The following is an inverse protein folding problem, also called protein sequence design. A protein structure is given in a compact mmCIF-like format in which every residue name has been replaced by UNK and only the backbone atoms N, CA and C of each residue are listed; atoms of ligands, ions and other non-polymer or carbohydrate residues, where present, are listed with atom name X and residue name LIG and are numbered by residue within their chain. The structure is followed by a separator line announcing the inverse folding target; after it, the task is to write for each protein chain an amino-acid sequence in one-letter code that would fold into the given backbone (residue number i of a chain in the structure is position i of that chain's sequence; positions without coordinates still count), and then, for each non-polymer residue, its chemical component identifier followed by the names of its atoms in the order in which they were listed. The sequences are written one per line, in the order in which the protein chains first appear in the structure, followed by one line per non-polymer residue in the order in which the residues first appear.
data_IF_129000795071
#
_entry.id   IF_129000795071
#
_cell.length_a   1.000
_cell.length_b   1.000
_cell.length_c   1.000
_cell.angle_alpha   90.00
_cell.angle_beta   90.00
_cell.angle_gamma   90.00
#
_symmetry.space_group_name_H-M   'P 1'
#
loop_
_entity.id
_entity.type
_entity.pdbx_description
1 polymer ?
#
# COMPACT_ATOMS: atom_id res chain seq x y z
N UNK A 1 14.26 20.59 -16.53
CA UNK A 1 12.70 20.20 -15.37
C UNK A 1 12.29 19.25 -14.72
N UNK A 2 12.06 19.44 -13.90
CA UNK A 2 11.26 17.96 -12.41
C UNK A 2 10.58 17.14 -13.34
N UNK A 3 10.97 15.78 -13.52
CA UNK A 3 10.35 14.91 -14.26
C UNK A 3 11.02 13.44 -13.60
N UNK A 4 11.22 13.40 -12.43
CA UNK A 4 11.15 12.00 -11.85
C UNK A 4 10.41 11.85 -10.80
N UNK A 5 9.45 10.58 -10.75
CA UNK A 5 8.64 9.74 -9.89
C UNK A 5 9.81 9.24 -8.41
N UNK A 6 9.67 9.66 -7.42
CA UNK A 6 10.12 9.10 -6.19
C UNK A 6 8.68 7.67 -5.54
N UNK A 7 8.94 6.59 -5.93
CA UNK A 7 7.80 5.83 -5.24
C UNK A 7 8.50 5.33 -3.54
N UNK A 8 7.63 5.04 -2.81
CA UNK A 8 7.76 4.98 -1.68
C UNK A 8 6.74 3.39 -1.10
N UNK A 9 7.20 1.90 -1.07
CA UNK A 9 6.93 1.34 -0.49
C UNK A 9 6.89 0.61 0.41
N UNK A 10 6.69 0.68 2.11
CA UNK A 10 7.17 -0.17 3.13
C UNK A 10 5.62 -0.32 3.75
N UNK A 11 4.38 -0.29 3.91
CA UNK A 11 3.36 -0.08 4.36
C UNK A 11 3.24 -1.24 4.75
N UNK A 12 3.54 -2.57 4.31
CA UNK A 12 3.64 -3.85 4.94
C UNK A 12 4.79 -4.77 5.38
N UNK A 13 5.97 -4.28 6.53
CA UNK A 13 7.25 -4.56 6.81
C UNK A 13 6.98 -6.37 7.01
N UNK A 14 5.81 -7.05 7.37
CA UNK A 14 5.26 -8.18 8.10
C UNK A 14 5.06 -9.05 7.00
N UNK A 15 5.08 -8.59 5.65
CA UNK A 15 4.40 -9.51 4.52
C UNK A 15 5.87 -9.75 3.92
N UNK A 16 7.30 -9.41 4.48
CA UNK A 16 8.14 -9.64 3.72
C UNK A 16 9.35 -10.89 4.67
N UNK A 17 9.91 -11.69 4.48
CA UNK A 17 10.69 -12.63 5.21
C UNK A 17 11.97 -12.58 4.42
N UNK A 18 13.72 -12.74 5.03
CA UNK A 18 14.65 -13.31 4.22
C UNK A 18 14.08 -14.52 3.23
N UNK A 19 14.56 -14.36 1.89
CA UNK A 19 13.98 -14.98 0.77
C UNK A 19 13.23 -15.21 0.29
N UNK A 20 12.36 -13.69 0.50
CA UNK A 20 11.06 -13.04 -0.68
C UNK A 20 11.76 -12.91 -1.62
N UNK A 21 10.85 -12.74 -2.72
CA UNK A 21 11.16 -12.23 -4.09
C UNK A 21 11.25 -10.87 -4.28
N UNK A 22 10.49 -10.48 -3.31
CA UNK A 22 10.64 -8.47 -3.14
C UNK A 22 11.23 -8.02 -2.21
N UNK A 23 11.24 -6.93 -1.33
CA UNK A 23 11.76 -6.71 -0.46
C UNK A 23 10.86 -4.79 -0.26
N UNK A 24 10.64 -4.40 0.53
CA UNK A 24 10.14 -3.21 0.71
C UNK A 24 11.11 -1.98 0.46
N UNK A 25 11.00 -1.22 0.23
CA UNK A 25 12.10 0.26 0.00
C UNK A 25 11.11 1.09 -0.75
N UNK A 26 12.47 2.04 -1.47
CA UNK A 26 11.76 2.83 -2.67
C UNK A 26 12.39 2.77 -3.89
N UNK A 27 11.13 3.39 -5.38
CA UNK A 27 12.15 3.40 -6.57
C UNK A 27 12.05 4.70 -7.21
N UNK A 28 12.46 5.26 -7.76
CA UNK A 28 12.72 6.07 -8.79
C UNK A 28 12.65 5.61 -10.15
N UNK A 29 11.60 6.54 -10.71
CA UNK A 29 11.34 6.23 -12.56
C UNK A 29 10.90 7.73 -12.73
N UNK A 30 10.99 7.88 -13.90
CA UNK A 30 10.34 8.69 -14.61
C UNK A 30 8.77 8.53 -15.79
N UNK A 31 7.63 9.43 -16.31
CA UNK A 31 6.74 8.70 -16.78
C UNK A 31 7.44 8.67 -18.54
N UNK A 32 6.96 7.50 -19.27
CA UNK A 32 7.65 7.18 -19.80
C UNK A 32 5.94 6.52 -20.83
N UNK A 33 5.87 6.44 -22.28
CA UNK A 33 5.15 5.77 -22.99
C UNK A 33 3.59 5.70 -22.34
N UNK A 34 2.94 6.53 -21.51
CA UNK A 34 1.64 6.15 -20.90
C UNK A 34 1.65 5.78 -19.83
N UNK A 35 3.27 5.10 -19.27
CA UNK A 35 3.20 4.44 -17.88
C UNK A 35 4.47 5.28 -17.05
N UNK A 36 5.53 4.24 -16.77
CA UNK A 36 6.67 4.72 -15.89
C UNK A 36 7.96 4.33 -16.63
N UNK A 37 9.12 4.84 -16.47
CA UNK A 37 10.27 3.73 -16.87
C UNK A 37 11.07 3.69 -15.47
N UNK A 38 11.32 2.57 -14.84
CA UNK A 38 12.31 2.15 -13.11
C UNK A 38 13.61 3.20 -13.80
N UNK A 39 14.60 3.60 -13.29
CA UNK A 39 15.65 4.09 -12.92
C UNK A 39 16.39 3.35 -12.08
N UNK A 40 15.89 3.35 -11.12
CA UNK A 40 16.41 2.32 -9.80
C UNK A 40 15.70 2.32 -8.53
N UNK A 41 15.99 1.17 -7.67
CA UNK A 41 15.33 0.62 -6.44
C UNK A 41 15.94 0.27 -5.31
N UNK A 42 15.62 0.36 -4.00
CA UNK A 42 16.70 0.56 -2.96
C UNK A 42 15.86 -0.48 -1.86
N UNK A 43 16.28 -0.89 -1.16
CA UNK A 43 15.46 -1.67 -0.58
C UNK A 43 15.64 -0.99 0.89
N UNK A 44 14.34 -0.85 1.76
CA UNK A 44 14.96 -0.84 3.34
C UNK A 44 14.63 -2.23 4.00
N UNK A 45 15.50 -2.83 5.10
CA UNK A 45 15.65 -3.99 5.54
C UNK A 45 14.56 -3.34 6.75
N UNK A 46 13.50 -4.17 7.07
CA UNK A 46 12.94 -3.89 8.41
C UNK A 46 13.33 -4.53 9.93
N UNK A 47 14.01 -5.26 9.21
CA UNK A 47 14.57 -6.30 10.43
C UNK A 47 15.88 -5.38 11.21
N UNK A 48 16.45 -4.64 10.07
CA UNK A 48 17.90 -3.53 10.30
C UNK A 48 17.34 -2.19 11.00
N UNK A 49 17.38 -1.83 12.04
CA UNK A 49 17.33 -0.50 12.66
C UNK A 49 18.22 0.60 12.06
N UNK A 50 19.12 0.26 11.63
CA UNK A 50 20.08 1.11 10.74
C UNK A 50 19.92 1.53 9.71
N UNK A 51 19.03 0.86 8.29
CA UNK A 51 18.53 0.68 7.61
C UNK A 51 17.15 1.44 7.33
N UNK A 52 17.32 2.53 7.45
CA UNK A 52 16.17 3.79 7.25
C UNK A 52 16.02 3.89 6.04
N UNK A 53 14.39 4.50 5.92
CA UNK A 53 13.71 4.75 4.57
C UNK A 53 14.81 6.27 4.06
N UNK A 54 15.59 7.14 4.79
CA UNK A 54 15.77 7.93 4.40
C UNK A 54 17.21 8.11 3.57
N UNK A 55 17.85 6.64 4.18
CA UNK A 55 19.18 6.24 3.30
C UNK A 55 18.91 5.84 2.43
N UNK A 56 17.60 4.73 2.16
CA UNK A 56 17.44 4.13 1.10
C UNK A 56 16.85 5.15 -0.59
N UNK A 57 16.41 6.63 0.21
CA UNK A 57 15.49 7.31 -0.87
C UNK A 57 17.63 7.71 -0.96
N UNK A 58 17.91 8.63 0.01
CA UNK A 58 19.54 8.44 -0.60
C UNK A 58 20.12 7.96 -1.57
N UNK A 59 20.41 6.45 -1.18
CA UNK A 59 21.00 5.73 -2.43
C UNK A 59 20.29 5.56 -3.47
N UNK A 60 18.96 5.68 -3.26
CA UNK A 60 18.68 5.59 -5.02
C UNK A 60 18.88 6.80 -5.22
N UNK A 61 19.13 8.10 -5.29
CA UNK A 61 19.28 9.10 -6.01
C UNK A 61 20.55 8.88 -6.49
N UNK A 62 21.72 8.45 -5.49
CA UNK A 62 23.29 8.64 -6.00
C UNK A 62 23.26 7.67 -6.55
N UNK A 63 22.77 6.27 -6.69
CA UNK A 63 22.85 5.43 -8.15
C UNK A 63 22.09 5.81 -9.26
N UNK A 64 21.14 6.54 -9.04
CA UNK A 64 20.72 7.05 -10.39
C UNK A 64 21.41 8.55 -11.04
N UNK A 65 21.89 9.08 -10.36
CA UNK A 65 22.84 10.26 -10.52
C UNK A 65 21.96 11.58 -10.47
N UNK A 66 20.58 11.43 -10.04
CA UNK A 66 20.07 12.23 -9.79
C UNK A 66 20.26 13.09 -8.61
N UNK A 67 19.14 14.35 -8.51
CA UNK A 67 18.85 14.94 -7.16
C UNK A 67 17.59 14.96 -6.54
N UNK A 68 17.32 15.37 -5.70
CA UNK A 68 15.72 15.74 -5.04
C UNK A 68 15.21 16.86 -5.55
N UNK A 69 15.70 17.82 -6.18
CA UNK A 69 15.31 18.82 -7.39
C UNK A 69 14.75 18.71 -8.26
N UNK A 70 15.25 17.19 -8.72
CA UNK A 70 14.40 16.73 -10.25
C UNK A 70 13.17 16.14 -10.13
N UNK A 71 12.58 16.06 -8.54
CA UNK A 71 11.46 15.32 -8.09
C UNK A 71 10.01 16.61 -9.02
N UNK A 72 9.60 15.49 -9.88
CA UNK A 72 8.06 16.27 -10.36
C UNK A 72 6.74 15.79 -9.24
N UNK A 73 7.28 14.38 -8.72
CA UNK A 73 6.01 13.83 -7.84
C UNK A 73 6.87 12.71 -7.07
N UNK A 74 6.15 12.68 -5.60
CA UNK A 74 6.29 11.82 -4.58
C UNK A 74 5.26 10.68 -4.59
N UNK A 75 5.25 9.48 -4.76
CA UNK A 75 3.88 8.57 -4.31
C UNK A 75 4.48 7.71 -3.48
N UNK A 76 3.45 7.54 -2.65
CA UNK A 76 3.47 6.65 -1.27
C UNK A 76 2.44 5.88 -1.09
N UNK A 77 2.58 4.36 -0.60
CA UNK A 77 1.46 3.66 -0.03
C UNK A 77 0.85 4.00 1.29
N UNK A 78 -0.37 4.17 1.23
CA UNK A 78 -1.01 5.16 2.16
C UNK A 78 -1.68 3.76 3.12
N UNK A 79 -1.87 3.02 2.31
CA UNK A 79 -2.76 1.57 3.28
C UNK A 79 -3.46 0.81 2.90
N UNK A 80 -4.32 0.05 3.74
CA UNK A 80 -4.67 -0.18 4.91
C UNK A 80 -2.90 -0.89 4.93
N UNK A 81 -2.22 -1.05 6.09
CA UNK A 81 -1.06 -1.68 6.54
C UNK A 81 -0.55 -1.42 7.86
N UNK A 82 1.19 -1.84 8.20
CA UNK A 82 1.98 -1.48 9.33
C UNK A 82 1.54 -0.37 9.88
N UNK A 83 0.86 0.28 10.96
CA UNK A 83 0.75 1.42 11.84
C UNK A 83 1.87 2.36 11.53
N UNK A 84 3.23 1.76 12.19
CA UNK A 84 4.19 2.52 12.50
C UNK A 84 4.80 2.86 10.81
N UNK A 85 5.20 1.97 10.17
CA UNK A 85 5.39 2.16 9.04
C UNK A 85 5.62 3.30 8.16
N UNK A 86 3.80 2.98 7.77
CA UNK A 86 2.82 3.63 7.09
C UNK A 86 2.81 5.26 7.58
N UNK A 87 2.87 5.78 9.17
CA UNK A 87 3.62 7.21 8.99
C UNK A 87 4.98 7.77 9.14
N UNK A 88 5.84 6.80 8.96
CA UNK A 88 6.87 7.09 8.79
C UNK A 88 7.18 7.35 7.45
N UNK A 89 6.58 6.35 6.20
CA UNK A 89 6.69 6.54 4.92
C UNK A 89 5.44 7.79 4.92
N UNK A 90 4.50 8.04 4.85
CA UNK A 90 4.12 9.38 4.70
C UNK A 90 4.66 10.53 5.32
N UNK A 91 4.97 10.63 6.26
CA UNK A 91 5.42 12.07 6.93
C UNK A 91 6.90 12.23 5.63
N UNK A 92 7.77 11.50 5.63
CA UNK A 92 8.83 11.14 4.48
C UNK A 92 8.83 11.96 3.16
N UNK A 93 7.42 11.15 3.03
CA UNK A 93 6.87 11.33 1.51
C UNK A 93 5.89 13.10 1.44
N UNK A 94 5.74 13.19 2.94
CA UNK A 94 5.37 15.09 2.66
C UNK A 94 6.14 16.16 2.65
N UNK A 95 7.12 15.58 3.68
CA UNK A 95 8.62 16.40 3.86
C UNK A 95 9.47 16.65 2.83
N UNK A 96 9.39 15.99 2.02
CA UNK A 96 10.16 15.22 0.32
C UNK A 96 9.38 16.54 -0.39
N UNK A 97 7.86 16.27 -0.49
CA UNK A 97 7.09 17.16 -1.50
C UNK A 97 7.09 18.55 -1.01
N UNK A 98 7.05 19.35 0.21
CA UNK A 98 7.01 20.36 0.47
C UNK A 98 8.39 20.78 0.44
N UNK A 99 9.43 20.06 0.55
CA UNK A 99 10.63 20.73 0.31
C UNK A 99 11.06 20.90 -0.92
N UNK A 100 10.79 19.95 -1.67
CA UNK A 100 10.69 19.98 -3.40
C UNK A 100 10.60 20.81 -4.32
N UNK A 101 8.80 21.21 -3.24
CA UNK A 101 7.94 21.65 -4.15
C UNK A 101 7.28 20.65 -5.41
N UNK A 102 7.66 19.74 -5.19
CA UNK A 102 6.69 18.46 -6.03
C UNK A 102 5.88 18.15 -6.09
N UNK A 103 4.55 17.46 -6.55
CA UNK A 103 3.33 16.73 -6.30
C UNK A 103 3.61 15.69 -5.17
N UNK A 104 2.37 15.06 -4.80
CA UNK A 104 2.50 14.31 -3.52
C UNK A 104 1.32 12.93 -4.04
N UNK A 105 1.69 11.75 -5.03
CA UNK A 105 0.45 10.81 -4.65
C UNK A 105 0.41 9.71 -3.61
N UNK A 106 -1.24 9.56 -3.40
CA UNK A 106 -1.47 8.82 -2.28
C UNK A 106 -1.56 7.24 -2.74
N UNK A 107 -0.96 6.16 -2.77
CA UNK A 107 -1.30 5.28 -3.48
C UNK A 107 -2.14 4.04 -2.25
N UNK A 108 -2.96 3.40 -2.77
CA UNK A 108 -3.74 1.88 -2.06
C UNK A 108 -2.39 1.08 -1.68
N UNK A 109 -2.59 0.59 -0.46
CA UNK A 109 -1.62 -0.50 -0.72
C UNK A 109 -1.58 -2.23 -1.55
N UNK A 110 -3.34 -1.98 -1.81
CA UNK A 110 -4.06 -3.07 -2.37
C UNK A 110 -3.94 -3.16 -3.45
N UNK A 111 -3.39 -1.27 -4.24
CA UNK A 111 -3.53 -1.12 -5.24
C UNK A 111 -1.57 -1.80 -6.03
N UNK A 112 -0.94 -1.53 -4.96
CA UNK A 112 0.80 -1.78 -5.14
C UNK A 112 0.32 -3.65 -5.61
N UNK A 113 -0.16 -4.55 -4.55
CA UNK A 113 -0.13 -5.93 -4.35
C UNK A 113 -1.16 -5.87 -6.12
N UNK A 114 -1.96 -5.75 -6.39
CA UNK A 114 -2.62 -5.84 -7.88
C UNK A 114 -2.17 -5.76 -8.75
N UNK A 115 -0.66 -4.84 -9.22
CA UNK A 115 0.06 -4.94 -9.94
C UNK A 115 1.20 -5.70 -10.26
N UNK A 116 1.17 -6.76 -9.02
CA UNK A 116 2.19 -8.52 -9.09
C UNK A 116 1.06 -9.26 -8.78
N UNK A 117 -0.61 -8.95 -9.38
CA UNK A 117 -1.32 -10.30 -9.30
C UNK A 117 -1.44 -10.55 -10.99
N UNK A 118 -0.55 -12.05 -11.45
CA UNK A 118 -0.46 -12.45 -12.14
C UNK A 118 -1.43 -12.42 -13.29
N UNK A 119 -2.07 -11.45 -14.67
CA UNK A 119 -3.70 -11.57 -14.64
C UNK A 119 -3.27 -13.04 -15.83
N UNK A 120 -5.17 -13.32 -15.36
CA UNK A 120 -5.68 -14.78 -15.81
C UNK A 120 -7.14 -14.39 -16.57
N UNK A 121 -7.52 -13.34 -16.41
CA UNK A 121 -8.65 -12.99 -16.90
C UNK A 121 -10.10 -13.35 -15.84
N UNK A 122 -9.49 -12.99 -14.54
CA UNK A 122 -10.92 -13.92 -14.10
C UNK A 122 -10.45 -12.74 -12.39
N UNK A 123 -11.87 -11.60 -11.93
CA UNK A 123 -11.20 -11.00 -10.71
C UNK A 123 -11.15 -11.79 -9.54
N UNK A 124 -10.42 -10.62 -8.77
CA UNK A 124 -9.86 -11.36 -7.86
C UNK A 124 -9.87 -10.28 -6.43
N UNK A 125 -9.78 -10.79 -5.32
CA UNK A 125 -9.57 -9.71 -3.89
C UNK A 125 -7.95 -9.83 -3.30
N UNK A 126 -8.09 -8.43 -2.63
CA UNK A 126 -7.02 -7.79 -1.72
C UNK A 126 -7.11 -8.17 0.01
N UNK A 127 -6.91 -8.97 0.39
CA UNK A 127 -7.25 -8.64 2.21
C UNK A 127 -6.19 -8.44 2.91
N UNK A 128 -6.05 -7.25 3.05
CA UNK A 128 -5.14 -6.71 3.82
C UNK A 128 -5.93 -6.54 5.42
N UNK A 129 -4.88 -5.94 6.33
CA UNK A 129 -5.23 -5.19 7.69
C UNK A 129 -6.08 -5.87 8.49
N UNK A 130 -6.13 -7.18 8.57
CA UNK A 130 -6.82 -7.95 9.45
C UNK A 130 -7.05 -8.39 11.01
N UNK A 131 -8.29 -7.98 11.55
CA UNK A 131 -8.24 -7.74 12.40
C UNK A 131 -9.32 -8.61 13.36
N UNK A 132 -9.42 -10.06 14.23
CA UNK A 132 -10.31 -10.44 14.97
C UNK A 132 -10.85 -11.55 13.77
N UNK A 133 -12.03 -11.66 13.16
CA UNK A 133 -12.52 -12.41 12.22
C UNK A 133 -12.29 -11.23 10.74
N UNK A 134 -12.53 -10.56 11.12
CA UNK A 134 -12.83 -9.63 9.56
C UNK A 134 -10.96 -8.76 8.77
N UNK A 135 -11.13 -8.69 7.62
CA UNK A 135 -10.38 -8.05 6.89
C UNK A 135 -10.43 -6.88 6.12
N UNK A 136 -9.60 -6.11 5.72
CA UNK A 136 -10.00 -4.72 4.80
C UNK A 136 -9.70 -5.52 3.20
N UNK A 137 -10.64 -5.60 2.84
CA UNK A 137 -10.76 -5.90 1.16
C UNK A 137 -10.55 -5.31 0.06
N UNK A 138 -10.26 -5.29 -0.40
CA UNK A 138 -10.40 -4.47 -2.11
C UNK A 138 -10.83 -5.51 -2.97
N UNK A 139 -11.69 -5.31 -3.89
CA UNK A 139 -12.05 -6.01 -5.10
C UNK A 139 -11.59 -5.88 -6.18
N UNK A 140 -11.40 -6.38 -7.30
CA UNK A 140 -10.69 -6.29 -8.42
C UNK A 140 -11.25 -6.58 -9.76
N UNK A 141 -11.82 -6.52 -10.96
CA UNK A 141 -12.08 -6.76 -11.93
C UNK A 141 -10.99 -8.23 -12.75
N UNK A 142 -11.29 -8.75 -13.61
CA UNK A 142 -10.53 -8.87 -14.70
C UNK A 142 -9.23 -8.32 -14.98
N UNK A 143 -8.97 -7.06 -15.49
CA UNK A 143 -8.67 -6.56 -16.23
C UNK A 143 -7.24 -5.49 -14.74
N UNK A 144 -7.80 -6.03 -13.88
CA UNK A 144 -6.45 -5.70 -11.97
C UNK A 144 -7.42 -4.31 -11.91
N UNK A 145 -8.37 -3.72 -12.39
CA UNK A 145 -8.71 -2.48 -12.05
C UNK A 145 -9.72 -2.77 -10.89
N UNK A 146 -9.78 -1.59 -9.94
CA UNK A 146 -10.28 -1.57 -8.10
C UNK A 146 -12.08 -1.10 -8.81
N UNK A 147 -12.56 -2.40 -8.47
CA UNK A 147 -14.40 -1.82 -8.26
C UNK A 147 -14.64 -1.12 -7.17
N UNK A 148 -14.14 -1.38 -6.05
CA UNK A 148 -14.20 -0.18 -5.05
C UNK A 148 -12.82 0.34 -4.40
N UNK A 149 -12.86 1.32 -3.47
CA UNK A 149 -12.25 1.83 -2.47
C UNK A 149 -11.32 0.59 -0.94
N UNK A 150 -12.41 -0.58 -1.61
CA UNK A 150 -12.53 -1.12 -0.17
C UNK A 150 -13.24 -1.23 1.10
N UNK A 151 -13.44 -2.15 1.70
CA UNK A 151 -14.29 -2.28 2.89
C UNK A 151 -13.96 -3.25 4.04
N UNK A 152 -14.57 -3.66 5.08
CA UNK A 152 -14.47 -4.60 6.17
C UNK A 152 -15.42 -5.69 5.35
N UNK A 153 -14.93 -6.78 5.87
CA UNK A 153 -15.23 -8.27 5.07
C UNK A 153 -14.87 -9.35 5.98
N UNK A 154 -16.00 -10.07 6.40
CA UNK A 154 -15.72 -11.50 7.05
C UNK A 154 -15.61 -12.41 6.44
N UNK A 155 -15.70 -13.80 6.71
CA UNK A 155 -16.25 -15.31 5.81
C UNK A 155 -17.61 -15.07 5.17
N UNK A 156 -18.67 -14.40 5.46
CA UNK A 156 -19.92 -14.18 5.17
C UNK A 156 -19.57 -13.73 3.92
N UNK A 157 -19.28 -12.55 3.76
CA UNK A 157 -19.12 -11.63 2.45
C UNK A 157 -18.41 -12.44 1.59
N UNK A 158 -17.27 -12.81 1.96
CA UNK A 158 -16.61 -14.16 0.93
C UNK A 158 -17.66 -14.75 0.52
N UNK A 159 -18.39 -15.93 0.70
CA UNK A 159 -19.49 -16.01 0.60
C UNK A 159 -20.73 -15.97 -0.40
N UNK A 160 -21.04 -15.01 -0.01
CA UNK A 160 -22.27 -14.42 -0.70
C UNK A 160 -21.45 -14.08 -2.26
N UNK A 161 -19.91 -13.50 -1.85
CA UNK A 161 -19.67 -13.08 -3.34
C UNK A 161 -17.97 -13.92 -3.27
N UNK A 162 -17.99 -14.64 -3.89
CA UNK A 162 -16.52 -14.93 -3.66
C UNK A 162 -15.66 -14.94 -4.43
N UNK A 163 -14.44 -13.87 -4.16
CA UNK A 163 -13.53 -13.46 -5.55
C UNK A 163 -12.79 -15.31 -6.39
N UNK A 164 -12.73 -15.26 -7.51
CA UNK A 164 -11.79 -16.36 -7.90
C UNK A 164 -10.64 -16.52 -7.53
N UNK A 165 -9.72 -16.03 -6.85
CA UNK A 165 -8.77 -15.93 -5.74
C UNK A 165 -8.27 -14.58 -5.18
N UNK A 166 -7.83 -14.86 -3.42
CA UNK A 166 -8.02 -14.30 -2.28
C UNK A 166 -6.27 -13.96 -2.57
N UNK A 167 -5.74 -12.53 -2.29
CA UNK A 167 -4.31 -12.37 -1.83
C UNK A 167 -4.35 -11.12 -0.31
N UNK A 168 -3.67 -12.18 0.29
CA UNK A 168 -3.82 -12.25 1.81
C UNK A 168 -2.20 -12.35 2.47
N UNK A 169 -2.05 -11.73 3.00
CA UNK A 169 -0.91 -11.79 4.54
C UNK A 169 -1.33 -12.86 5.51
N UNK A 170 0.03 -13.28 5.44
CA UNK A 170 0.03 -14.65 6.93
C UNK A 170 -1.15 -13.85 7.63
N UNK A 171 -1.92 -12.69 8.45
CA UNK A 171 -2.28 -12.62 9.32
C UNK A 171 -4.14 -13.07 8.60
N UNK A 172 -4.32 -13.40 7.49
CA UNK A 172 -5.66 -13.19 7.14
C UNK A 172 -6.39 -14.88 8.65
N UNK A 173 -7.54 -13.98 8.80
CA UNK A 173 -8.67 -14.31 9.43
C UNK A 173 -8.74 -16.45 9.54
N UNK A 174 -8.86 -17.42 10.53
CA UNK A 174 -8.77 -18.20 10.15
C UNK A 174 -10.51 -18.60 9.51
N UNK A 175 -10.90 -17.94 10.06
CA UNK A 175 -12.92 -18.19 9.43
C UNK A 175 -12.53 -17.59 7.66
N UNK A 176 -12.21 -16.86 7.21
CA UNK A 176 -11.94 -16.30 5.86
C UNK A 176 -11.03 -17.32 5.59
N UNK A 177 -9.86 -17.95 5.69
CA UNK A 177 -9.38 -18.82 5.36
C UNK A 177 -9.72 -20.28 5.16
N UNK A 178 -10.74 -20.17 6.17
CA UNK A 178 -11.49 -21.62 6.11
C UNK A 178 -12.74 -21.36 4.82
N UNK A 179 -13.23 -20.32 4.90
CA UNK A 179 -14.26 -20.14 3.83
C UNK A 179 -13.43 -20.19 2.23
N UNK A 180 -12.40 -19.52 2.66
CA UNK A 180 -11.73 -19.67 0.71
C UNK A 180 -11.66 -21.65 0.69
N UNK A 181 -11.19 -22.00 1.55
CA UNK A 181 -11.14 -23.15 1.56
C UNK A 181 -12.33 -24.33 1.03
N UNK A 182 -13.25 -23.75 1.74
CA UNK A 182 -14.83 -24.36 1.49
C UNK A 182 -15.13 -23.68 0.40
N UNK A 183 -15.06 -22.85 -0.68
CA UNK A 183 -14.96 -22.31 -1.68
C UNK A 183 -14.51 -22.90 -3.06
N UNK A 184 -13.06 -23.25 -2.99
CA UNK A 184 -12.01 -23.72 -3.89
C UNK A 184 -11.57 -21.78 -4.28
N UNK A 185 -11.35 -21.71 -3.12
CA UNK A 185 -10.65 -19.86 -3.33
C UNK A 185 -8.91 -20.19 -3.27
N UNK A 186 -7.92 -19.95 -3.91
CA UNK A 186 -6.77 -20.18 -3.69
C UNK A 186 -6.54 -18.72 -3.37
N UNK A 187 -5.77 -19.00 -1.81
CA UNK A 187 -4.67 -18.20 -1.05
C UNK A 187 -3.23 -17.67 -1.74
N UNK A 188 -3.05 -16.76 -1.71
CA UNK A 188 -1.95 -16.10 -2.39
C UNK A 188 -1.27 -14.92 -1.56
N UNK A 189 0.14 -15.18 -1.12
CA UNK A 189 0.91 -14.31 -0.56
C UNK A 189 0.40 -12.44 -1.57
N UNK A 190 0.48 -11.57 -0.48
CA UNK A 190 1.38 -10.22 -1.83
C UNK A 190 2.69 -10.41 -1.62
N UNK A 191 2.71 -9.07 -2.89
CA UNK A 191 3.64 -8.60 -3.55
C UNK A 191 3.70 -6.89 -2.98
N UNK A 192 4.45 -6.46 -1.74
CA UNK A 192 4.91 -5.06 -1.84
C UNK A 192 5.61 -4.31 -2.54
N UNK A 193 5.63 -4.36 -3.93
CA UNK A 193 7.12 -3.81 -4.45
C UNK A 193 7.18 -2.30 -5.13
N UNK A 194 8.57 -1.83 -4.52
CA UNK A 194 8.36 -0.16 -4.79
C UNK A 194 8.15 0.03 -6.04
N UNK A 195 9.07 -0.99 -6.97
CA UNK A 195 8.71 -0.45 -8.93
C UNK A 195 6.80 -0.68 -9.00
N UNK A 196 6.26 -1.54 -8.17
CA UNK A 196 4.70 -1.32 -8.81
C UNK A 196 4.07 -0.29 -7.88
N UNK A 197 4.62 0.17 -6.66
CA UNK A 197 3.89 1.60 -6.39
C UNK A 197 4.28 2.41 -7.08
N UNK A 198 5.72 2.95 -7.96
CA UNK A 198 5.53 3.32 -9.31
C UNK A 198 4.96 3.33 -10.24
N UNK A 199 4.53 2.18 -10.72
CA UNK A 199 3.56 1.98 -11.62
C UNK A 199 1.98 2.71 -11.31
N UNK A 200 1.81 1.85 -10.24
CA UNK A 200 0.34 2.53 -10.03
C UNK A 200 0.46 4.26 -9.80
N UNK A 201 1.81 4.90 -9.12
CA UNK A 201 1.45 6.31 -9.63
C UNK A 201 1.56 7.24 -10.61
N UNK A 202 1.67 5.92 -12.00
CA UNK A 202 1.10 6.41 -13.59
C UNK A 202 -0.58 7.46 -13.11
N UNK A 203 -0.94 6.59 -12.73
CA UNK A 203 -2.45 6.27 -12.80
C UNK A 203 -3.39 7.29 -11.48
N UNK A 204 -2.35 7.48 -10.85
CA UNK A 204 -2.76 8.09 -9.14
C UNK A 204 -2.73 9.86 -9.79
N UNK A 205 -4.21 10.04 -8.91
CA UNK A 205 -4.02 11.50 -8.93
C UNK A 205 -3.11 12.33 -8.23
N UNK A 206 -2.51 13.02 -9.00
CA UNK A 206 -1.62 14.54 -8.08
C UNK A 206 -2.79 15.47 -6.69
N UNK A 207 -1.82 15.00 -5.43
CA UNK A 207 -2.39 15.98 -4.78
C UNK A 207 -1.91 16.76 -4.17
N UNK A 208 -1.89 17.89 -2.88
CA UNK A 208 -1.32 18.90 -2.33
C UNK A 208 -0.35 17.66 -1.59
N UNK A 209 0.62 17.87 -1.07
CA UNK A 209 1.47 17.35 0.09
C UNK A 209 0.72 17.38 1.17
N UNK A 210 0.27 18.25 1.66
CA UNK A 210 -0.43 18.21 3.20
C UNK A 210 -2.03 17.17 3.07
N UNK A 211 -2.79 17.24 1.97
CA UNK A 211 -3.77 16.48 1.97
C UNK A 211 -3.68 14.95 1.85
N UNK A 212 -2.14 14.45 2.24
CA UNK A 212 -1.80 13.17 1.94
C UNK A 212 -1.86 12.71 3.05
N UNK A 213 -2.43 11.79 3.63
CA UNK A 213 -2.33 11.00 4.73
C UNK A 213 -3.16 9.76 4.50
N UNK A 214 -2.86 8.77 6.19
CA UNK A 214 -2.80 7.29 6.08
C UNK A 214 -4.45 6.81 6.01
N UNK A 215 -4.76 6.03 5.64
CA UNK A 215 -5.74 5.27 5.43
C UNK A 215 -6.05 3.77 6.05
N UNK A 216 -6.66 4.90 7.76
CA UNK A 216 -6.92 3.73 8.72
C UNK A 216 -7.83 3.05 8.65
N UNK A 217 -7.97 1.50 8.27
CA UNK A 217 -9.25 0.98 7.85
C UNK A 217 -10.32 0.56 9.04
N UNK A 218 -9.57 1.48 10.36
CA UNK A 218 -10.38 1.04 11.56
C UNK A 218 -10.02 2.32 12.67
N UNK A 219 -11.09 2.67 13.19
CA UNK A 219 -10.88 3.49 14.01
C UNK A 219 -9.28 3.34 14.91
N UNK A 220 -8.46 4.06 15.28
CA UNK A 220 -7.41 3.73 16.47
C UNK A 220 -7.98 2.95 17.22
N UNK A 221 -7.49 2.07 18.11
CA UNK A 221 -8.29 1.53 19.59
C UNK A 221 -8.33 2.19 21.11
N UNK A 222 -7.62 3.68 21.17
CA UNK A 222 -7.87 4.53 22.05
C UNK A 222 -9.42 4.71 21.63
N UNK A 223 -9.58 5.61 20.59
CA UNK A 223 -10.61 6.18 20.33
C UNK A 223 -11.98 4.86 20.29
N UNK A 224 -11.85 3.69 20.32
CA UNK A 224 -13.03 2.34 20.38
C UNK A 224 -13.17 2.61 21.79
N UNK A 225 -12.02 2.44 22.87
CA UNK A 225 -11.86 2.41 23.99
C UNK A 225 -12.60 2.71 24.59
N UNK A 226 -12.62 4.58 24.32
CA UNK A 226 -12.82 5.83 24.71
C UNK A 226 -14.77 5.92 24.84
N UNK A 227 -14.76 5.48 23.55
CA UNK A 227 -16.17 5.18 22.71
C UNK A 227 -17.19 4.29 23.75
N UNK A 228 -16.67 3.05 23.74
CA UNK A 228 -16.66 1.51 24.98
C UNK A 228 -16.88 2.63 26.08
N UNK A 229 -15.95 3.47 26.81
CA UNK A 229 -15.94 3.79 28.01
C UNK A 229 -17.13 4.45 27.82
N UNK A 230 -18.04 5.34 27.35
CA UNK A 230 -18.73 6.89 27.39
C UNK A 230 -19.95 6.49 26.69
N UNK A 231 -20.31 5.49 26.08
CA UNK A 231 -21.98 5.53 25.97
C UNK A 231 -23.10 6.20 26.03
N UNK A 232 -22.42 7.48 24.71
CA UNK A 232 -23.46 8.32 24.21
C UNK A 232 -22.82 9.29 23.45
N UNK A 233 -24.18 10.22 22.92
CA UNK A 233 -24.05 10.23 21.42
C UNK A 233 -22.95 11.16 21.00
N UNK A 234 -22.97 10.32 19.25
CA UNK A 234 -21.75 10.77 18.39
C UNK A 234 -21.14 12.48 17.93
N UNK A 235 -19.92 12.95 18.62
CA UNK A 235 -19.72 14.27 17.76
C UNK A 235 -19.59 13.84 16.14
N UNK A 236 -19.91 14.77 15.81
CA UNK A 236 -20.14 14.89 14.08
C UNK A 236 -18.46 15.00 13.99
N UNK A 237 -17.74 14.71 12.60
CA UNK A 237 -16.91 14.79 12.24
C UNK A 237 -15.85 16.45 11.90
N UNK A 238 -15.39 17.36 12.28
CA UNK A 238 -14.47 18.25 11.50
C UNK A 238 -13.51 17.96 10.59
#
# INVERSE_FOLDING_TARGET
MPRLILAIETSNPSAWTPGSAWRPGVALGERAGGGVRLIGAEPVDPSDRDDTLAQAVDRVFRVAGASPADLALVAVSVGPGGFTSLRIAVASAKMLALTTGCGAAAVPSADVVARRVTPDGRPFAVALSSKGDDAWVTRYDAQGRPVSPGGLAGARDLRDDPPARLIADCFLPGSLAEACRGLGVGVEPPVFDPAACLEAAADAAVIDAMALDVVYPRPPEAVRKWQELRGGPSVPPG
#
